data_IF_154360112735
#
_entry.id   IF_154360112735
#
_cell.length_a   1.000
_cell.length_b   1.000
_cell.length_c   1.000
_cell.angle_alpha   90.00
_cell.angle_beta   90.00
_cell.angle_gamma   90.00
#
_symmetry.space_group_name_H-M   'P 1'
#
loop_
_entity.id
_entity.type
_entity.pdbx_description
1 polymer ?
#
# COMPACT_ATOMS: atom_id res chain seq x y z
N UNK A 1 17.55 5.45 12.56
CA UNK A 1 17.41 4.21 11.53
C UNK A 1 16.42 3.28 11.76
N UNK A 2 15.14 3.09 10.92
CA UNK A 2 14.19 1.96 11.30
C UNK A 2 14.97 0.54 10.79
N UNK A 3 14.96 -0.74 11.60
CA UNK A 3 15.69 -1.78 11.05
C UNK A 3 14.64 -2.51 10.18
N UNK A 4 14.59 -2.01 9.28
CA UNK A 4 13.59 -2.76 8.07
C UNK A 4 14.23 -4.25 7.58
N UNK A 5 13.47 -5.12 7.44
CA UNK A 5 13.86 -6.58 6.98
C UNK A 5 14.22 -6.68 5.34
N UNK A 6 15.25 -6.30 5.25
CA UNK A 6 15.76 -6.52 3.77
C UNK A 6 15.32 -7.12 2.62
N UNK A 7 13.87 -7.86 2.84
CA UNK A 7 13.45 -9.27 2.21
C UNK A 7 11.65 -8.92 1.39
N UNK A 8 11.20 -8.17 2.47
CA UNK A 8 9.62 -8.57 2.51
C UNK A 8 8.82 -6.82 1.71
N UNK A 9 8.83 -7.13 0.71
CA UNK A 9 8.03 -5.78 0.44
C UNK A 9 6.47 -5.98 0.10
N UNK A 10 5.72 -7.41 0.99
CA UNK A 10 4.79 -7.08 1.49
C UNK A 10 4.40 -6.21 2.73
N UNK A 11 5.44 -5.50 3.67
CA UNK A 11 5.64 -4.92 4.72
C UNK A 11 5.57 -3.28 3.89
N UNK A 12 5.85 -2.97 2.54
CA UNK A 12 5.82 -1.50 2.40
C UNK A 12 4.66 -0.85 2.20
N UNK A 13 4.22 0.00 3.29
CA UNK A 13 2.89 0.60 3.17
C UNK A 13 2.80 1.21 1.04
N UNK A 14 4.09 1.84 0.50
CA UNK A 14 3.66 2.29 -0.51
C UNK A 14 3.17 1.45 -2.18
N UNK A 15 3.40 -0.25 -1.30
CA UNK A 15 3.16 -0.94 -2.35
C UNK A 15 1.11 -0.65 -2.77
N UNK A 16 1.05 -0.55 -1.20
CA UNK A 16 -0.49 -1.22 -0.99
C UNK A 16 -1.32 0.18 -1.36
N UNK A 17 -0.47 1.55 -1.20
CA UNK A 17 -1.06 2.10 -2.22
C UNK A 17 -1.09 2.25 -3.56
N UNK A 18 -0.12 1.67 -4.28
CA UNK A 18 0.15 1.66 -5.34
C UNK A 18 -1.04 0.49 -6.14
N UNK A 19 -1.34 -0.52 -4.96
CA UNK A 19 -2.39 -1.50 -5.28
C UNK A 19 -3.85 -0.48 -5.21
N UNK A 20 -3.78 0.01 -4.34
CA UNK A 20 -5.08 1.15 -4.21
C UNK A 20 -5.49 1.85 -5.58
N UNK A 21 -4.75 2.92 -6.07
CA UNK A 21 -4.65 3.50 -7.34
C UNK A 21 -4.61 3.20 -8.46
N UNK A 22 -3.96 1.42 -8.64
CA UNK A 22 -4.07 0.49 -9.72
C UNK A 22 -5.32 -0.15 -9.82
N UNK A 23 -6.14 -0.19 -8.71
CA UNK A 23 -7.52 -0.53 -8.40
C UNK A 23 -8.78 0.49 -8.93
N UNK A 24 -8.05 1.58 -8.50
CA UNK A 24 -9.27 2.84 -8.76
C UNK A 24 -9.14 3.24 -10.40
N UNK A 25 -7.56 3.12 -10.96
CA UNK A 25 -7.07 3.21 -12.34
C UNK A 25 -8.11 1.84 -13.18
N UNK A 26 -8.35 0.19 -12.99
CA UNK A 26 -8.97 -0.10 -13.56
C UNK A 26 -10.16 -0.04 -13.65
N UNK A 27 -11.05 0.38 -12.72
CA UNK A 27 -12.63 0.47 -12.18
C UNK A 27 -13.06 2.22 -13.18
N UNK A 28 -11.90 3.07 -13.23
CA UNK A 28 -12.16 4.28 -13.94
C UNK A 28 -12.62 3.96 -15.41
N UNK A 29 -14.10 4.58 -15.59
CA UNK A 29 -15.02 4.33 -16.80
C UNK A 29 -14.16 4.94 -17.86
N UNK A 30 -13.12 5.90 -18.41
CA UNK A 30 -12.51 6.47 -19.31
C UNK A 30 -10.87 5.79 -19.06
N UNK A 31 -11.14 5.16 -20.29
CA UNK A 31 -9.13 4.67 -20.32
C UNK A 31 -8.44 5.75 -20.55
N UNK A 32 -7.22 5.72 -20.15
CA UNK A 32 -6.05 6.90 -20.45
C UNK A 32 -5.76 6.35 -21.66
N UNK A 33 -5.91 7.28 -22.92
CA UNK A 33 -5.80 7.26 -23.90
C UNK A 33 -4.07 8.30 -24.04
N UNK A 34 -3.70 8.47 -23.08
CA UNK A 34 -2.87 9.28 -23.18
C UNK A 34 -2.38 9.77 -22.20
N UNK A 35 -0.40 9.85 -22.18
CA UNK A 35 0.10 9.84 -20.55
C UNK A 35 -0.07 10.78 -19.83
N UNK A 36 -0.29 12.03 -20.32
CA UNK A 36 -1.18 13.57 -19.98
C UNK A 36 -2.46 12.86 -18.92
N UNK A 37 -3.62 11.79 -19.81
CA UNK A 37 -4.64 11.97 -18.78
C UNK A 37 -4.42 10.68 -18.07
N UNK A 38 -3.53 9.39 -17.93
CA UNK A 38 -2.82 8.66 -17.33
C UNK A 38 -2.22 9.72 -15.96
N UNK A 39 -1.63 10.62 -16.43
CA UNK A 39 -0.69 11.54 -14.71
C UNK A 39 -1.92 11.75 -14.34
N UNK A 40 -3.08 12.49 -14.58
CA UNK A 40 -4.00 13.12 -14.26
C UNK A 40 -5.16 12.57 -13.28
N UNK A 41 -5.42 11.08 -13.73
CA UNK A 41 -6.35 9.59 -13.43
C UNK A 41 -5.18 9.58 -12.08
N UNK A 42 -4.04 9.25 -12.12
CA UNK A 42 -3.16 8.64 -11.18
C UNK A 42 -3.30 9.94 -10.24
N UNK A 43 -3.11 11.56 -10.42
CA UNK A 43 -3.39 11.90 -9.25
C UNK A 43 -4.26 12.46 -8.85
N UNK A 44 -5.44 12.16 -9.20
CA UNK A 44 -6.93 12.28 -8.89
C UNK A 44 -6.78 11.04 -7.56
N UNK A 45 -7.06 9.72 -8.28
CA UNK A 45 -6.73 8.47 -7.32
C UNK A 45 -5.83 8.86 -6.15
N UNK A 46 -4.66 9.32 -6.21
CA UNK A 46 -3.57 9.45 -5.26
C UNK A 46 -4.64 10.63 -4.28
N UNK A 47 -5.13 11.92 -4.54
CA UNK A 47 -5.79 12.54 -3.83
C UNK A 47 -7.01 12.43 -3.26
N UNK A 48 -8.13 11.53 -3.98
CA UNK A 48 -8.90 10.92 -3.43
C UNK A 48 -9.03 10.07 -2.45
N UNK A 49 -7.85 9.11 -1.85
CA UNK A 49 -7.49 8.57 -0.53
C UNK A 49 -7.54 9.61 0.96
N UNK A 50 -8.39 8.85 1.41
CA UNK A 50 -8.89 9.26 2.47
C UNK A 50 -7.44 9.29 3.51
N UNK A 51 -7.30 10.40 4.61
CA UNK A 51 -6.00 10.05 5.26
C UNK A 51 -6.16 9.13 6.52
N UNK A 52 -7.49 8.30 6.42
CA UNK A 52 -7.80 7.33 7.49
C UNK A 52 -6.98 6.09 7.11
N UNK A 53 -7.53 5.80 5.66
CA UNK A 53 -7.27 4.71 4.92
C UNK A 53 -5.27 4.72 5.26
N UNK A 54 -4.48 6.03 4.49
CA UNK A 54 -3.26 5.95 5.03
C UNK A 54 -3.01 5.54 6.56
N UNK A 55 -3.76 6.16 7.37
CA UNK A 55 -3.45 5.94 8.88
C UNK A 55 -3.76 4.10 9.05
N UNK A 56 -4.23 3.66 9.05
CA UNK A 56 -4.84 1.96 8.80
C UNK A 56 -3.54 1.35 8.60
N UNK A 57 -3.59 1.81 7.03
CA UNK A 57 -2.35 1.21 6.59
C UNK A 57 -0.77 1.06 7.41
N UNK A 58 -0.41 2.20 7.89
CA UNK A 58 0.31 2.32 8.90
C UNK A 58 0.41 1.73 10.54
N UNK A 59 -0.71 1.64 10.84
CA UNK A 59 -1.18 0.76 12.12
C UNK A 59 -0.96 -0.99 11.48
N UNK A 60 -1.60 -1.40 10.69
CA UNK A 60 -1.42 -2.71 10.10
C UNK A 60 -0.03 -2.74 9.79
N UNK A 61 0.65 -2.12 8.72
CA UNK A 61 2.34 -2.73 8.86
C UNK A 61 2.79 -2.35 10.50
N UNK A 62 2.50 -1.58 11.08
CA UNK A 62 3.09 -1.73 12.66
C UNK A 62 2.76 -2.85 13.59
N UNK A 63 1.42 -3.32 13.49
CA UNK A 63 0.84 -4.50 14.23
C UNK A 63 1.70 -6.00 13.28
N UNK A 64 1.81 -5.67 11.85
CA UNK A 64 2.85 -7.04 11.42
C UNK A 64 4.07 -7.17 11.60
N UNK A 65 5.18 -5.95 11.59
CA UNK A 65 6.50 -5.52 12.18
C UNK A 65 6.75 -6.22 13.38
N UNK A 66 5.30 -5.87 14.49
CA UNK A 66 5.39 -6.23 15.63
C UNK A 66 5.21 -7.65 16.16
N UNK A 67 4.16 -8.33 14.85
CA UNK A 67 3.92 -9.87 15.16
C UNK A 67 5.09 -10.57 14.40
N UNK A 68 5.70 -9.84 13.79
CA UNK A 68 7.48 -10.67 12.89
C UNK A 68 8.05 -10.09 14.05
N UNK A 69 8.53 -9.48 14.71
CA UNK A 69 9.66 -9.51 15.97
C UNK A 69 9.04 -10.55 17.26
N UNK A 70 7.97 -10.29 17.17
CA UNK A 70 7.25 -11.84 18.16
C UNK A 70 7.43 -12.70 17.36
N UNK A 71 6.95 -13.10 16.22
CA UNK A 71 7.31 -14.66 15.56
C UNK A 71 8.72 -14.82 15.55
N UNK A 72 9.64 -14.30 15.91
CA UNK A 72 10.98 -14.58 15.90
C UNK A 72 11.52 -15.55 16.88
N UNK A 73 10.58 -16.54 17.09
CA UNK A 73 10.92 -17.33 18.05
C UNK A 73 9.71 -18.68 17.85
N UNK A 74 8.59 -18.51 17.45
CA UNK A 74 7.23 -19.26 17.24
C UNK A 74 6.73 -19.54 16.08
N UNK A 75 6.49 -20.60 15.80
CA UNK A 75 5.53 -20.80 14.45
C UNK A 75 3.99 -20.53 14.67
N UNK A 76 3.11 -19.84 14.50
CA UNK A 76 1.37 -20.13 14.01
C UNK A 76 1.70 -20.55 12.16
N UNK A 77 0.77 -21.80 12.47
CA UNK A 77 0.42 -22.55 11.86
C UNK A 77 -0.87 -21.77 11.24
N UNK A 78 -0.96 -21.49 9.67
CA UNK A 78 -2.23 -21.88 9.21
C UNK A 78 -3.10 -23.34 8.93
#
# INVERSE_FOLDING_TARGET
MLPWPARRPDLSAIEHVWDIIGRKLQRHPQPALTVSVLTDQVQQAWNSIPQNDIQHLYDTMHARLHAFIQNSGGYTGY
#
